data_IF_616093503283
#
_entry.id   IF_616093503283
#
_cell.length_a   1.000
_cell.length_b   1.000
_cell.length_c   1.000
_cell.angle_alpha   90.00
_cell.angle_beta   90.00
_cell.angle_gamma   90.00
#
_symmetry.space_group_name_H-M   'P 1'
#
loop_
_entity.id
_entity.type
_entity.pdbx_description
1 polymer ?
#
# COMPACT_ATOMS: atom_id res chain seq x y z
N UNK A 1 22.36 8.34 -13.40
CA UNK A 1 21.28 8.73 -13.67
C UNK A 1 19.95 8.26 -12.79
N UNK A 2 19.35 8.52 -11.74
CA UNK A 2 18.11 7.53 -11.40
C UNK A 2 16.72 8.00 -12.15
N UNK A 3 15.99 6.72 -11.59
CA UNK A 3 14.88 6.89 -12.46
C UNK A 3 13.07 5.99 -11.03
N UNK A 4 12.88 6.69 -11.04
CA UNK A 4 11.28 6.85 -10.50
C UNK A 4 10.33 6.10 -10.92
N UNK A 5 9.81 5.14 -10.49
CA UNK A 5 8.61 4.19 -10.54
C UNK A 5 7.69 4.27 -9.80
N UNK A 6 6.10 4.31 -9.96
CA UNK A 6 5.54 4.13 -9.05
C UNK A 6 4.20 2.93 -9.62
N UNK A 7 3.94 2.19 -8.51
CA UNK A 7 2.46 1.63 -8.82
C UNK A 7 1.90 1.99 -7.33
N UNK A 8 0.04 1.53 -7.50
CA UNK A 8 -0.53 1.59 -6.37
C UNK A 8 -1.83 0.65 -6.64
N UNK A 9 -2.11 0.06 -5.25
CA UNK A 9 -3.52 -0.59 -5.26
C UNK A 9 -4.32 0.28 -4.09
N UNK A 10 -5.38 0.21 -4.57
CA UNK A 10 -6.57 0.78 -3.46
C UNK A 10 -7.32 -0.46 -2.78
N UNK A 11 -7.42 -0.03 -1.47
CA UNK A 11 -8.30 -0.92 -0.73
C UNK A 11 -9.53 0.15 0.20
N UNK A 12 -10.73 -1.10 0.41
CA UNK A 12 -11.58 -0.25 1.05
C UNK A 12 -11.47 -1.03 2.58
N UNK A 13 -11.31 -0.17 3.61
CA UNK A 13 -10.62 -0.48 4.60
C UNK A 13 -11.19 0.35 5.70
N UNK A 14 -11.87 -0.43 6.95
CA UNK A 14 -12.38 0.25 7.77
C UNK A 14 -10.99 0.67 9.19
N UNK A 15 -11.63 1.84 9.84
CA UNK A 15 -10.64 2.74 10.81
C UNK A 15 -11.53 3.36 12.12
N UNK A 16 -10.87 3.29 12.81
CA UNK A 16 -11.06 4.28 13.87
C UNK A 16 -10.26 5.18 14.35
N UNK A 17 -10.55 6.46 14.78
CA UNK A 17 -9.45 7.37 15.37
C UNK A 17 -10.18 7.78 16.58
N UNK A 18 -9.42 7.00 17.46
CA UNK A 18 -9.91 6.99 19.49
C UNK A 18 -10.17 8.47 20.16
N UNK A 19 -9.33 9.18 19.39
CA UNK A 19 -9.05 10.50 20.12
C UNK A 19 -9.36 11.46 19.57
N UNK A 20 -10.19 11.45 17.96
CA UNK A 20 -10.75 12.25 17.31
C UNK A 20 -11.82 13.31 17.92
N UNK A 21 -12.10 14.51 17.71
CA UNK A 21 -13.23 15.33 18.36
C UNK A 21 -14.38 15.29 17.45
N UNK A 22 -14.35 14.20 16.36
CA UNK A 22 -15.24 14.29 15.46
C UNK A 22 -15.80 12.71 15.12
N UNK A 23 -16.70 12.39 13.63
CA UNK A 23 -16.86 10.85 13.94
C UNK A 23 -16.05 10.43 13.32
N UNK A 24 -14.71 10.91 13.53
CA UNK A 24 -13.79 9.79 13.29
C UNK A 24 -13.62 8.86 14.72
N UNK A 25 -13.56 9.04 15.55
CA UNK A 25 -13.70 8.34 16.75
C UNK A 25 -14.72 7.19 16.77
N UNK A 26 -15.77 6.72 15.85
CA UNK A 26 -16.51 6.05 15.48
C UNK A 26 -15.65 5.47 13.93
N UNK A 27 -16.44 3.79 14.06
CA UNK A 27 -15.55 3.07 13.08
C UNK A 27 -16.66 3.57 12.13
N UNK A 28 -15.62 3.71 10.96
CA UNK A 28 -15.93 3.84 9.91
C UNK A 28 -15.23 3.33 8.62
N UNK A 29 -15.47 3.30 6.87
CA UNK A 29 -14.34 2.77 6.03
C UNK A 29 -14.27 3.88 5.48
N UNK A 30 -13.09 3.72 4.47
CA UNK A 30 -12.17 4.59 3.27
C UNK A 30 -11.80 3.87 2.50
N UNK A 31 -12.19 4.30 1.21
CA UNK A 31 -11.05 3.85 0.54
C UNK A 31 -9.47 4.31 0.19
N UNK A 32 -8.09 3.59 0.80
CA UNK A 32 -7.30 4.03 0.47
C UNK A 32 -6.56 3.80 -0.57
N UNK A 33 -5.47 4.80 -0.88
CA UNK A 33 -4.69 4.21 -2.00
C UNK A 33 -3.37 4.13 -1.67
N UNK A 34 -2.44 3.08 -1.74
CA UNK A 34 -1.40 2.61 -1.28
C UNK A 34 -0.57 2.83 -2.56
N UNK A 35 0.73 3.35 -2.38
CA UNK A 35 1.51 4.32 -3.64
C UNK A 35 2.74 3.28 -3.01
N UNK A 36 3.22 2.58 -3.95
CA UNK A 36 4.96 2.30 -3.66
C UNK A 36 5.49 3.27 -4.95
N UNK A 37 6.47 3.91 -4.29
CA UNK A 37 7.63 4.73 -4.73
C UNK A 37 9.06 3.91 -4.67
N UNK A 38 9.39 4.05 -6.17
CA UNK A 38 10.90 2.96 -6.17
C UNK A 38 11.60 4.05 -7.07
N UNK A 39 12.79 3.89 -6.67
CA UNK A 39 14.09 4.91 -7.27
C UNK A 39 15.13 4.16 -6.86
N UNK A 40 16.22 4.47 -8.57
CA UNK A 40 16.95 3.52 -8.72
C UNK A 40 17.76 3.47 -9.81
N UNK A 41 18.64 2.69 -10.52
CA UNK A 41 19.20 2.82 -11.65
C UNK A 41 18.71 1.76 -12.35
N UNK A 42 18.13 2.03 -13.86
CA UNK A 42 18.13 1.13 -14.75
C UNK A 42 18.34 -0.09 -14.58
N UNK A 43 17.99 -1.22 -15.00
CA UNK A 43 18.94 -2.53 -15.03
C UNK A 43 19.03 -2.25 -16.42
N UNK A 44 21.10 -2.73 -16.67
CA UNK A 44 21.84 -2.54 -17.62
C UNK A 44 21.64 -4.17 -18.37
N UNK A 45 21.91 -4.87 -17.25
CA UNK A 45 22.03 -6.05 -18.16
C UNK A 45 21.68 -6.50 -19.30
N UNK A 46 22.23 -7.39 -20.35
CA UNK A 46 22.35 -7.63 -21.38
C UNK A 46 21.21 -8.81 -21.62
N UNK A 47 20.38 -9.09 -21.76
CA UNK A 47 19.79 -10.33 -22.16
C UNK A 47 18.50 -10.84 -20.84
N UNK A 48 18.75 -10.19 -20.02
CA UNK A 48 17.74 -10.36 -19.05
C UNK A 48 16.00 -10.20 -19.26
N UNK A 49 15.23 -10.65 -18.77
CA UNK A 49 13.76 -10.04 -18.63
C UNK A 49 13.41 -8.61 -18.48
N UNK A 50 14.17 -8.19 -17.61
CA UNK A 50 13.90 -6.54 -17.18
C UNK A 50 14.91 -5.85 -17.35
N UNK A 51 15.86 -5.98 -18.57
CA UNK A 51 16.84 -5.40 -19.25
C UNK A 51 15.70 -3.73 -19.46
N UNK A 52 16.38 -3.04 -19.34
CA UNK A 52 15.91 -1.32 -19.73
C UNK A 52 14.37 -0.88 -18.33
N UNK A 53 14.81 -1.52 -17.57
CA UNK A 53 13.72 -1.28 -16.27
C UNK A 53 14.52 -1.00 -14.98
N UNK A 54 14.24 -0.52 -14.03
CA UNK A 54 14.37 -0.26 -13.26
C UNK A 54 13.80 -1.46 -12.28
N UNK A 55 12.54 -2.08 -12.43
CA UNK A 55 11.88 -2.84 -11.39
C UNK A 55 10.75 -3.66 -12.43
N UNK A 56 10.63 -4.70 -12.94
CA UNK A 56 9.16 -4.65 -13.65
C UNK A 56 7.67 -4.57 -12.55
N UNK A 57 6.62 -3.89 -13.26
CA UNK A 57 5.55 -3.23 -12.18
C UNK A 57 4.96 -4.35 -12.41
N UNK A 58 4.73 -5.50 -12.81
CA UNK A 58 4.31 -7.15 -12.51
C UNK A 58 4.60 -7.74 -10.82
N UNK A 59 6.19 -7.07 -11.11
CA UNK A 59 6.69 -7.84 -9.42
C UNK A 59 6.26 -6.95 -8.38
N UNK A 60 6.17 -5.35 -8.53
CA UNK A 60 5.47 -4.47 -7.78
C UNK A 60 4.41 -5.07 -7.27
N UNK A 61 3.13 -4.99 -8.57
CA UNK A 61 2.16 -5.43 -8.28
C UNK A 61 1.97 -6.38 -7.80
N UNK A 62 3.08 -7.69 -7.80
CA UNK A 62 2.43 -8.61 -6.68
C UNK A 62 2.86 -8.72 -5.38
N UNK A 63 3.56 -7.30 -5.16
CA UNK A 63 4.07 -7.29 -3.97
C UNK A 63 3.14 -6.64 -2.85
N UNK A 64 2.42 -5.40 -4.03
CA UNK A 64 1.19 -4.79 -3.59
C UNK A 64 0.16 -5.39 -3.00
N UNK A 65 -0.15 -6.52 -3.90
CA UNK A 65 -1.54 -7.22 -3.44
C UNK A 65 -1.44 -8.35 -2.61
N UNK A 66 -0.33 -9.01 -2.36
CA UNK A 66 -0.18 -10.01 -1.74
C UNK A 66 0.34 -9.13 -0.16
N UNK A 67 1.05 -8.58 -0.20
CA UNK A 67 1.65 -7.58 1.28
C UNK A 67 0.65 -6.64 1.43
N UNK A 68 -0.17 -5.95 1.06
CA UNK A 68 -1.01 -4.77 1.41
C UNK A 68 -2.69 -5.55 1.23
N UNK A 69 -2.64 -5.41 0.04
CA UNK A 69 -4.02 -5.35 -0.78
C UNK A 69 -5.18 -6.72 0.28
N UNK A 70 -3.99 -8.11 0.00
CA UNK A 70 -4.85 -8.97 0.81
C UNK A 70 -4.93 -8.92 2.02
N UNK A 71 -3.91 -8.25 2.63
CA UNK A 71 -4.54 -8.00 4.47
C UNK A 71 -5.12 -7.20 4.74
N UNK A 72 -5.41 -6.04 4.10
CA UNK A 72 -5.43 -4.69 4.73
C UNK A 72 -7.33 -4.45 3.50
N UNK A 73 -7.70 -5.33 2.54
CA UNK A 73 -8.89 -5.21 1.70
C UNK A 73 -9.91 -5.71 2.53
N UNK A 74 -10.98 -4.89 2.97
CA UNK A 74 -11.72 -5.33 3.37
C UNK A 74 -11.94 -5.78 5.13
N UNK A 75 -10.67 -4.94 5.89
CA UNK A 75 -10.22 -5.56 6.77
C UNK A 75 -10.32 -4.33 7.98
N UNK A 76 -10.42 -4.37 8.89
CA UNK A 76 -10.78 -3.31 9.83
C UNK A 76 -8.78 -2.95 10.72
N UNK A 77 -8.71 -1.52 10.16
CA UNK A 77 -7.30 -0.92 10.83
C UNK A 77 -7.67 -0.51 12.23
N UNK A 78 -7.43 -0.79 13.37
CA UNK A 78 -7.40 -0.37 14.82
C UNK A 78 -5.77 -0.07 15.49
N UNK A 79 -6.34 0.82 16.58
CA UNK A 79 -5.52 1.16 17.22
C UNK A 79 -5.52 -0.04 18.18
N UNK A 80 -4.85 -0.45 19.10
CA UNK A 80 -4.50 -1.55 19.54
C UNK A 80 -5.15 -1.36 21.56
N UNK A 81 -5.44 0.21 21.54
CA UNK A 81 -6.50 0.16 22.38
C UNK A 81 -7.68 0.55 22.15
N UNK A 82 -7.77 0.45 21.13
CA UNK A 82 -9.18 0.66 20.29
C UNK A 82 -10.00 -0.48 20.35
N UNK A 83 -9.51 -1.58 21.08
CA UNK A 83 -10.01 -2.66 20.93
C UNK A 83 -10.72 -2.78 22.82
N UNK A 84 -10.63 -1.67 23.54
CA UNK A 84 -10.57 -1.79 24.74
C UNK A 84 -12.14 -1.37 24.93
N UNK A 85 -12.24 -0.28 23.95
CA UNK A 85 -13.35 0.35 24.09
C UNK A 85 -14.68 0.24 23.19
N UNK A 86 -14.49 -1.01 22.51
CA UNK A 86 -15.37 -1.70 21.63
C UNK A 86 -16.38 -2.37 22.77
#
# INVERSE_FOLDING_TARGET
MTTTIKRFVETDTGHRVPNHKSKCKHMHGHRYRWEAVIEGDIIQTSGVSDEGMLMDFSDISEILVKHIHDVVDHSFIVYELSLIHI
#
